data_IF_983506185271
#
_entry.id   IF_983506185271
#
_cell.length_a   1.000
_cell.length_b   1.000
_cell.length_c   1.000
_cell.angle_alpha   90.00
_cell.angle_beta   90.00
_cell.angle_gamma   90.00
#
_symmetry.space_group_name_H-M   'P 1'
#
loop_
_entity.id
_entity.type
_entity.pdbx_description
1 polymer ?
#
# COMPACT_ATOMS: atom_id res chain seq x y z
N UNK A 1 20.34 -11.06 18.01
CA UNK A 1 19.41 -10.23 17.12
C UNK A 1 18.81 -11.03 16.40
N UNK A 2 18.41 -12.63 16.81
CA UNK A 2 17.91 -13.53 16.23
C UNK A 2 16.24 -13.50 15.40
N UNK A 3 15.75 -11.89 15.76
CA UNK A 3 14.54 -12.25 15.54
C UNK A 3 14.38 -10.21 15.10
N UNK A 4 15.52 -9.76 14.67
CA UNK A 4 15.25 -8.10 14.22
C UNK A 4 14.62 -8.51 13.08
N UNK A 5 14.28 -9.30 11.96
CA UNK A 5 13.36 -9.51 11.42
C UNK A 5 12.17 -9.55 10.99
N UNK A 6 11.55 -10.13 12.83
CA UNK A 6 10.04 -9.51 12.51
C UNK A 6 9.56 -8.30 12.90
N UNK A 7 10.73 -7.41 13.51
CA UNK A 7 10.30 -5.88 13.45
C UNK A 7 10.00 -5.16 11.70
N UNK A 8 11.16 -5.87 10.63
CA UNK A 8 10.80 -5.45 8.80
C UNK A 8 9.30 -5.95 8.59
N UNK A 9 8.87 -7.56 9.17
CA UNK A 9 7.70 -7.69 8.49
C UNK A 9 6.77 -6.85 9.60
N UNK A 10 6.58 -6.28 10.78
CA UNK A 10 5.80 -5.50 11.13
C UNK A 10 5.88 -4.18 10.52
N UNK A 11 6.92 -3.51 10.01
CA UNK A 11 6.98 -2.77 8.92
C UNK A 11 6.44 -2.98 7.68
N UNK A 12 7.01 -3.98 7.02
CA UNK A 12 6.08 -4.24 5.62
C UNK A 12 4.51 -4.52 6.10
N UNK A 13 4.27 -4.90 6.40
CA UNK A 13 2.63 -5.17 7.21
C UNK A 13 2.04 -3.42 7.60
N UNK A 14 2.83 -2.64 8.03
CA UNK A 14 2.40 -1.22 8.13
C UNK A 14 2.33 -0.59 7.04
N UNK A 15 3.58 -0.59 6.19
CA UNK A 15 3.24 0.05 5.05
C UNK A 15 2.70 -0.30 3.64
N UNK A 16 2.49 -1.55 3.61
CA UNK A 16 1.43 -2.54 2.61
C UNK A 16 0.22 -2.28 2.82
N UNK A 17 -0.21 -1.85 4.03
CA UNK A 17 -1.35 -1.91 4.63
C UNK A 17 -1.97 -0.69 5.04
N UNK A 18 -0.94 0.47 4.96
CA UNK A 18 -1.15 1.93 4.69
C UNK A 18 -1.53 2.07 2.76
N UNK A 19 -1.00 1.61 2.54
CA UNK A 19 -0.21 1.84 0.95
C UNK A 19 -1.96 1.89 0.05
N UNK A 20 -2.91 0.80 0.02
CA UNK A 20 -4.17 0.86 -0.92
C UNK A 20 -4.59 2.17 -0.39
N UNK A 21 -5.01 2.32 0.96
CA UNK A 21 -5.93 3.77 1.36
C UNK A 21 -5.66 4.72 1.18
N UNK A 22 -3.68 4.66 1.44
CA UNK A 22 -3.21 5.99 0.76
C UNK A 22 -3.36 6.17 -0.73
N UNK A 23 -3.01 5.31 -1.54
CA UNK A 23 -3.48 5.74 -2.99
C UNK A 23 -4.33 5.83 -3.57
N UNK A 24 -5.62 4.97 -2.86
CA UNK A 24 -7.07 6.05 -3.63
C UNK A 24 -7.06 7.43 -2.87
N UNK A 25 -6.62 7.91 -1.79
CA UNK A 25 -6.34 9.22 -1.31
C UNK A 25 -5.58 9.63 -2.66
N UNK A 26 -4.42 9.46 -2.76
CA UNK A 26 -3.77 10.39 -3.84
C UNK A 26 -4.28 10.68 -5.18
N UNK A 27 -5.17 9.25 -5.39
CA UNK A 27 -5.83 9.15 -6.85
C UNK A 27 -6.85 10.23 -6.70
N UNK A 28 -7.61 10.48 -5.80
CA UNK A 28 -8.63 11.51 -5.54
C UNK A 28 -8.03 13.29 -5.11
N UNK A 29 -6.55 13.52 -5.63
CA UNK A 29 -5.68 14.46 -5.36
C UNK A 29 -5.87 15.02 -7.10
N UNK A 30 -5.82 13.79 -7.64
CA UNK A 30 -5.31 13.90 -9.62
C UNK A 30 -6.87 14.42 -9.99
N UNK A 31 -6.83 15.50 -11.19
CA UNK A 31 -8.03 15.46 -12.09
C UNK A 31 -7.88 14.76 -13.32
N UNK A 32 -8.92 14.67 -14.07
CA UNK A 32 -8.78 14.20 -15.29
C UNK A 32 -8.76 12.50 -15.44
N UNK A 33 -9.17 11.81 -16.76
CA UNK A 33 -9.28 10.55 -16.84
C UNK A 33 -8.01 9.33 -16.49
N UNK A 34 -7.09 10.19 -16.16
CA UNK A 34 -5.67 8.90 -16.18
C UNK A 34 -4.84 9.72 -14.82
N UNK A 35 -5.85 9.88 -13.67
CA UNK A 35 -5.45 9.88 -12.12
C UNK A 35 -4.97 8.73 -11.63
N UNK A 36 -5.14 7.37 -11.70
CA UNK A 36 -4.89 6.52 -11.50
C UNK A 36 -3.35 5.95 -12.25
N UNK A 37 -3.07 6.73 -13.37
CA UNK A 37 -1.46 6.21 -13.63
C UNK A 37 -0.90 7.55 -13.13
N UNK A 38 -1.51 8.71 -13.13
CA UNK A 38 -0.03 10.00 -12.23
C UNK A 38 0.11 9.24 -10.69
N UNK A 39 -0.81 8.80 -10.19
CA UNK A 39 -0.33 7.54 -8.53
C UNK A 39 0.78 6.71 -9.13
N UNK A 40 0.52 6.39 -10.27
CA UNK A 40 1.45 4.86 -10.55
C UNK A 40 2.75 5.46 -10.53
N UNK A 41 2.65 6.40 -11.45
CA UNK A 41 4.10 7.33 -11.64
C UNK A 41 4.73 7.71 -10.34
N UNK A 42 3.91 8.45 -9.65
CA UNK A 42 4.75 8.91 -8.42
C UNK A 42 5.46 7.64 -7.65
N UNK A 43 4.45 6.55 -7.20
CA UNK A 43 5.17 5.48 -6.96
C UNK A 43 5.90 4.83 -7.70
N UNK A 44 5.88 5.04 -8.94
CA UNK A 44 7.22 4.39 -9.75
C UNK A 44 8.27 4.83 -9.02
N UNK A 45 8.48 6.30 -9.51
CA UNK A 45 9.17 7.42 -8.34
C UNK A 45 9.83 6.76 -7.35
N UNK A 46 8.85 6.78 -6.27
CA UNK A 46 9.09 6.45 -4.81
C UNK A 46 10.02 5.23 -5.14
N UNK A 47 10.01 4.16 -5.56
CA UNK A 47 10.46 2.57 -6.14
C UNK A 47 11.91 2.91 -6.55
N UNK A 48 11.82 3.60 -7.83
CA UNK A 48 13.31 4.20 -8.20
C UNK A 48 14.40 4.95 -6.83
N UNK A 49 13.68 5.84 -6.11
CA UNK A 49 14.46 6.54 -4.84
C UNK A 49 15.04 5.55 -4.11
N UNK A 50 14.10 4.77 -3.41
CA UNK A 50 14.48 3.61 -2.57
C UNK A 50 15.38 2.57 -3.18
N UNK A 51 14.90 1.80 -4.34
CA UNK A 51 15.73 0.95 -5.02
C UNK A 51 17.15 1.07 -5.06
N UNK A 52 16.99 2.45 -5.93
CA UNK A 52 18.25 2.71 -6.49
C UNK A 52 19.14 3.79 -6.10
N UNK A 53 18.41 4.59 -5.29
CA UNK A 53 19.15 5.92 -4.56
C UNK A 53 19.52 5.76 -3.51
N UNK A 54 18.66 5.04 -2.67
CA UNK A 54 19.19 4.81 -1.10
C UNK A 54 20.41 3.11 -1.13
N UNK A 55 19.73 1.89 -1.51
CA UNK A 55 20.11 1.34 -1.73
C UNK A 55 21.51 1.27 -2.08
N UNK A 56 21.81 1.53 -3.28
CA UNK A 56 22.89 2.08 -4.27
C UNK A 56 23.74 2.84 -3.06
N UNK A 57 23.36 4.02 -2.73
CA UNK A 57 24.00 4.60 -1.44
C UNK A 57 24.41 3.93 -0.30
N UNK A 58 23.54 2.75 -0.02
CA UNK A 58 23.73 1.86 1.18
C UNK A 58 25.12 1.14 1.02
N UNK A 59 25.38 0.26 -0.25
CA UNK A 59 25.86 -0.61 -1.18
C UNK A 59 27.65 0.80 -1.37
N UNK A 60 27.48 1.85 -1.54
CA UNK A 60 28.39 2.31 -1.83
C UNK A 60 29.82 2.51 -0.94
N UNK A 61 28.61 2.90 0.40
CA UNK A 61 28.89 3.08 1.82
C UNK A 61 29.52 1.55 2.67
N UNK A 62 29.11 0.61 2.41
CA UNK A 62 29.73 -0.69 2.92
C UNK A 62 30.19 -1.74 1.73
N UNK A 63 31.30 -1.75 0.84
CA UNK A 63 31.24 -1.58 -0.43
C UNK A 63 31.88 -3.70 0.21
N UNK A 64 31.29 -4.13 -0.22
CA UNK A 64 31.80 -6.20 -0.07
C UNK A 64 31.68 -6.43 -1.43
N UNK A 65 32.89 -7.65 -1.16
CA UNK A 65 34.02 -7.80 -2.49
C UNK A 65 32.98 -9.51 -3.20
N UNK A 66 32.00 -8.85 -2.36
CA UNK A 66 31.01 -10.48 -2.97
C UNK A 66 30.01 -9.90 -4.50
N UNK A 67 30.61 -10.50 -5.80
CA UNK A 67 30.34 -10.28 -7.03
C UNK A 67 29.14 -10.17 -7.19
N UNK A 68 27.87 -9.22 -8.17
CA UNK A 68 26.78 -9.49 -8.68
C UNK A 68 27.04 -10.31 -9.22
N UNK A 69 25.84 -11.77 -9.33
CA UNK A 69 26.06 -13.01 -9.89
C UNK A 69 25.07 -12.54 -11.32
N UNK A 70 25.13 -13.14 -12.15
CA UNK A 70 24.18 -12.33 -14.05
C UNK A 70 22.72 -13.16 -13.46
N UNK A 71 22.75 -14.26 -12.92
CA UNK A 71 21.53 -15.35 -12.18
C UNK A 71 20.82 -14.01 -11.61
N UNK A 72 21.90 -13.79 -10.13
CA UNK A 72 20.71 -13.10 -9.08
C UNK A 72 19.98 -11.94 -9.26
N UNK A 73 21.19 -11.25 -10.40
CA UNK A 73 20.66 -10.28 -10.87
C UNK A 73 18.86 -9.79 -11.73
N UNK A 74 19.13 -11.11 -12.76
CA UNK A 74 17.75 -11.52 -13.92
C UNK A 74 16.74 -11.83 -12.64
N UNK A 75 17.00 -12.71 -11.52
CA UNK A 75 15.84 -13.06 -11.03
C UNK A 75 15.12 -11.69 -9.84
N UNK A 76 16.03 -11.09 -9.46
CA UNK A 76 15.64 -10.09 -8.29
C UNK A 76 15.01 -8.74 -9.37
N UNK A 77 15.79 -9.12 -10.77
CA UNK A 77 14.64 -8.01 -11.60
C UNK A 77 13.72 -8.67 -11.85
N UNK A 78 13.49 -9.78 -11.97
CA UNK A 78 12.11 -9.99 -12.41
C UNK A 78 10.77 -10.26 -11.01
N UNK A 79 11.61 -10.25 -10.32
CA UNK A 79 10.83 -10.46 -8.99
C UNK A 79 10.14 -8.71 -9.13
N UNK A 80 11.47 -7.78 -9.14
CA UNK A 80 10.98 -6.26 -9.11
C UNK A 80 9.97 -6.03 -9.40
N UNK A 81 10.01 -6.48 -11.40
CA UNK A 81 8.74 -6.40 -12.50
C UNK A 81 7.37 -6.96 -11.96
N UNK A 82 7.51 -8.16 -11.02
CA UNK A 82 5.87 -8.83 -10.24
C UNK A 82 5.83 -7.86 -9.41
N UNK A 83 6.66 -7.23 -8.62
CA UNK A 83 6.16 -6.46 -7.56
C UNK A 83 5.64 -5.24 -7.90
N UNK A 84 6.16 -4.25 -8.58
CA UNK A 84 5.59 -3.09 -9.68
C UNK A 84 4.65 -3.45 -10.23
N UNK A 85 4.37 -4.54 -10.61
CA UNK A 85 3.37 -5.06 -11.83
C UNK A 85 2.04 -5.12 -10.66
N UNK A 86 2.16 -5.63 -10.00
CA UNK A 86 1.45 -6.06 -8.74
C UNK A 86 0.36 -4.82 -8.22
N UNK A 87 1.35 -3.83 -8.02
CA UNK A 87 1.41 -2.36 -7.65
C UNK A 87 0.49 -1.96 -8.48
N UNK A 88 0.60 -1.95 -10.25
CA UNK A 88 -0.10 -1.44 -11.07
C UNK A 88 -1.23 -2.39 -11.18
N UNK A 89 -1.34 -3.02 -11.12
CA UNK A 89 -2.97 -4.07 -10.80
C UNK A 89 -3.69 -3.66 -9.61
N UNK A 90 -3.08 -3.11 -8.08
CA UNK A 90 -4.11 -2.58 -7.46
C UNK A 90 -4.56 -1.49 -7.92
N UNK A 91 -3.68 -0.28 -8.53
CA UNK A 91 -4.41 0.93 -9.05
C UNK A 91 -5.07 1.27 -9.87
N UNK A 92 -4.78 0.24 -10.68
CA UNK A 92 -6.11 0.21 -11.65
C UNK A 92 -7.74 -0.55 -11.24
N UNK A 93 -7.24 -1.46 -10.45
CA UNK A 93 -8.80 -2.01 -9.68
C UNK A 93 -9.31 -0.80 -8.89
N UNK A 94 -8.44 0.29 -8.09
CA UNK A 94 -9.41 0.99 -7.75
C UNK A 94 -9.92 1.96 -8.77
N UNK A 95 -9.15 2.12 -9.98
CA UNK A 95 -9.35 3.41 -11.03
C UNK A 95 -10.88 2.37 -11.88
N UNK A 96 -10.66 1.34 -11.69
CA UNK A 96 -11.94 0.22 -12.30
C UNK A 96 -13.20 0.24 -11.31
N UNK A 97 -13.36 1.13 -10.18
CA UNK A 97 -14.46 1.48 -9.16
C UNK A 97 -14.22 0.43 -7.80
N UNK A 98 -13.00 -0.11 -7.88
CA UNK A 98 -12.52 -1.39 -6.40
C UNK A 98 -12.52 -0.03 -5.44
N UNK A 99 -13.04 -0.43 -4.27
CA UNK A 99 -13.07 0.23 -3.31
C UNK A 99 -11.75 0.30 -1.67
N UNK A 100 -10.95 0.60 -1.62
CA UNK A 100 -9.70 -0.09 -0.63
C UNK A 100 -10.29 -1.13 0.38
N UNK A 101 -11.04 -1.29 0.74
CA UNK A 101 -12.08 -1.97 1.84
C UNK A 101 -12.13 -3.30 1.41
N UNK A 102 -12.59 -3.22 0.13
CA UNK A 102 -12.55 -4.88 -0.66
C UNK A 102 -11.50 -5.27 -1.52
N UNK A 103 -10.96 -4.06 -1.72
CA UNK A 103 -9.14 -4.71 -2.64
C UNK A 103 -8.48 -4.82 -1.89
N UNK A 104 -7.90 -3.80 -0.78
CA UNK A 104 -7.10 -4.55 0.20
C UNK A 104 -6.85 -5.44 1.00
N UNK A 105 -8.04 -6.37 1.36
CA UNK A 105 -8.24 -7.45 1.97
C UNK A 105 -8.31 -8.74 0.81
N UNK A 106 -8.90 -8.40 -0.18
CA UNK A 106 -8.66 -9.64 -1.24
C UNK A 106 -7.59 -9.77 -2.03
N UNK A 107 -6.41 -8.25 -1.86
CA UNK A 107 -4.66 -8.99 -2.43
C UNK A 107 -4.18 -9.46 -1.11
N UNK A 108 -4.12 -8.95 0.23
CA UNK A 108 -3.65 -9.26 1.35
C UNK A 108 -3.74 -11.06 1.82
N UNK A 109 -5.00 -11.51 1.37
CA UNK A 109 -5.69 -12.64 1.68
C UNK A 109 -5.14 -13.84 0.50
N UNK A 110 -4.91 -13.02 -0.89
CA UNK A 110 -4.53 -14.00 -1.66
C UNK A 110 -3.27 -14.20 -1.90
N UNK A 111 -2.25 -13.40 -1.07
CA UNK A 111 -0.95 -13.13 -1.41
C UNK A 111 -0.44 -14.61 -0.70
N UNK A 112 -0.55 -14.57 0.81
CA UNK A 112 0.22 -15.84 0.57
C UNK A 112 -0.42 -17.47 0.04
N UNK A 113 -1.69 -17.25 -0.52
CA UNK A 113 -1.54 -18.57 -1.41
C UNK A 113 -1.14 -18.72 -2.33
N UNK A 114 -0.89 -17.72 -3.08
CA UNK A 114 0.06 -17.56 -4.60
C UNK A 114 1.56 -17.66 -3.91
N UNK A 115 1.99 -16.90 -2.72
CA UNK A 115 3.27 -17.38 -2.30
C UNK A 115 3.55 -18.93 -1.92
N UNK A 116 2.64 -19.46 -1.66
CA UNK A 116 2.82 -20.99 -1.68
C UNK A 116 2.69 -21.81 -2.74
N UNK A 117 1.96 -21.35 -3.86
CA UNK A 117 2.17 -21.83 -4.91
C UNK A 117 3.30 -21.92 -6.25
N UNK A 118 3.84 -20.53 -5.51
CA UNK A 118 5.11 -20.12 -6.30
C UNK A 118 6.29 -20.99 -5.47
N UNK A 119 6.41 -21.05 -4.41
CA UNK A 119 6.88 -22.10 -3.34
C UNK A 119 7.20 -23.22 -3.84
N UNK A 120 5.80 -23.82 -4.18
CA UNK A 120 6.02 -25.08 -4.40
C UNK A 120 6.23 -25.68 -5.99
N UNK A 121 6.25 -24.61 -7.05
CA UNK A 121 6.90 -24.96 -7.90
C UNK A 121 8.51 -24.54 -8.25
N UNK A 122 8.61 -23.64 -7.45
CA UNK A 122 10.52 -22.96 -7.25
C UNK A 122 11.05 -24.05 -6.07
N UNK A 123 10.65 -24.64 -5.59
CA UNK A 123 11.33 -25.69 -4.39
C UNK A 123 9.91 -26.47 -4.52
N UNK A 124 10.38 -27.42 -5.05
CA UNK A 124 8.90 -28.61 -4.99
C UNK A 124 9.03 -29.64 -3.88
N UNK A 125 8.41 -29.67 -2.68
CA UNK A 125 8.44 -30.48 -1.28
C UNK A 125 8.99 -31.41 -1.29
N UNK A 126 10.00 -32.32 -0.51
CA UNK A 126 10.43 -33.77 -0.86
C UNK A 126 9.25 -34.69 0.04
N UNK A 127 8.17 -33.76 0.69
CA UNK A 127 7.04 -34.15 1.26
C UNK A 127 6.17 -33.51 1.13
N UNK A 128 5.04 -34.33 1.26
CA UNK A 128 3.07 -33.37 1.12
C UNK A 128 3.25 -32.64 2.15
N UNK A 129 2.57 -31.23 2.03
CA UNK A 129 2.79 -30.14 3.00
C UNK A 129 1.61 -30.54 4.45
N UNK A 130 1.75 -30.60 5.42
CA UNK A 130 0.93 -31.21 6.44
C UNK A 130 -0.36 -30.66 6.42
N UNK A 131 -1.87 -31.59 6.42
CA UNK A 131 -2.58 -30.76 6.41
C UNK A 131 -3.26 -29.70 7.14
N UNK A 132 -2.39 -29.61 8.82
CA UNK A 132 -2.84 -28.35 9.10
C UNK A 132 -2.57 -26.74 8.63
N UNK A 133 -1.10 -26.89 7.62
CA UNK A 133 -0.97 -25.71 6.25
C UNK A 133 -2.26 -25.76 5.39
N UNK A 134 -2.87 -26.85 5.28
CA UNK A 134 -3.57 -26.37 4.39
C UNK A 134 -5.09 -25.53 5.64
N UNK A 135 -5.34 -26.05 6.48
CA UNK A 135 -6.17 -25.52 7.23
C UNK A 135 -6.04 -24.23 7.81
N UNK A 136 -4.61 -23.51 7.52
CA UNK A 136 -4.05 -22.26 7.80
C UNK A 136 -4.82 -21.74 7.20
N UNK A 137 -4.34 -22.06 5.74
CA UNK A 137 -4.97 -21.27 4.76
C UNK A 137 -6.64 -21.33 4.18
N UNK A 138 -7.21 -21.89 4.72
CA UNK A 138 -8.36 -21.82 4.79
C UNK A 138 -8.91 -20.71 5.94
N UNK A 139 -8.19 -21.08 7.10
CA UNK A 139 -8.53 -19.71 8.02
C UNK A 139 -8.42 -18.26 7.62
N UNK A 140 -7.41 -18.35 6.72
CA UNK A 140 -6.87 -16.62 6.95
C UNK A 140 -7.93 -16.38 5.61
N UNK A 141 -8.50 -17.03 4.63
CA UNK A 141 -8.78 -16.90 3.60
C UNK A 141 -10.58 -16.84 4.49
N UNK A 142 -11.15 -17.65 5.50
CA UNK A 142 -12.28 -17.42 6.13
C UNK A 142 -12.17 -15.79 7.14
N UNK A 143 -10.79 -15.27 7.53
CA UNK A 143 -10.87 -14.18 8.15
C UNK A 143 -10.68 -12.87 7.33
N UNK A 144 -10.39 -13.08 6.57
CA UNK A 144 -10.79 -12.60 4.93
C UNK A 144 -11.80 -11.90 4.88
N UNK A 145 -12.93 -13.23 4.51
CA UNK A 145 -14.24 -13.06 4.60
C UNK A 145 -15.13 -12.40 5.76
N UNK A 146 -14.52 -12.75 6.82
CA UNK A 146 -15.12 -12.25 7.50
C UNK A 146 -15.02 -10.38 7.59
N UNK A 147 -13.72 -9.90 7.37
CA UNK A 147 -13.41 -8.33 7.14
C UNK A 147 -14.30 -8.01 6.71
N UNK A 148 -14.25 -8.75 4.98
CA UNK A 148 -15.38 -8.16 4.03
C UNK A 148 -16.89 -8.15 4.49
N UNK A 149 -17.39 -9.24 5.23
CA UNK A 149 -18.62 -9.27 5.35
C UNK A 149 -19.03 -8.46 6.38
N UNK A 150 -18.65 -8.08 7.88
CA UNK A 150 -18.52 -6.79 8.89
C UNK A 150 -18.11 -6.18 8.97
N UNK A 151 -17.36 -5.75 7.50
CA UNK A 151 -16.82 -3.83 7.48
C UNK A 151 -18.20 -2.67 7.65
N UNK A 152 -17.41 -1.72 9.24
CA UNK A 152 -18.50 -1.08 8.71
C UNK A 152 -18.86 -0.34 7.84
N UNK A 153 -20.17 0.12 7.88
CA UNK A 153 -20.94 0.68 6.53
C UNK A 153 -20.64 2.56 7.13
N UNK A 154 -19.75 2.65 5.68
CA UNK A 154 -19.40 3.83 5.34
C UNK A 154 -20.09 5.21 6.21
N UNK A 155 -19.74 5.95 7.15
CA UNK A 155 -20.43 7.40 7.68
C UNK A 155 -20.97 7.75 6.69
N UNK A 156 -22.21 8.56 6.21
CA UNK A 156 -22.61 9.04 5.66
C UNK A 156 -21.55 10.55 5.33
N UNK A 157 -21.18 10.51 4.12
CA UNK A 157 -19.98 11.60 3.53
C UNK A 157 -20.55 12.87 4.02
N UNK A 158 -20.19 13.70 4.85
CA UNK A 158 -21.10 15.16 5.30
C UNK A 158 -21.27 16.29 3.59
N UNK A 159 -22.60 16.53 3.55
CA UNK A 159 -22.53 17.06 2.18
C UNK A 159 -21.72 18.21 1.85
N UNK A 160 -21.35 18.46 0.66
CA UNK A 160 -20.32 19.66 -0.06
C UNK A 160 -20.66 20.44 0.61
N UNK A 161 -22.24 21.03 0.97
CA UNK A 161 -23.08 22.38 1.39
C UNK A 161 -22.18 22.22 3.29
N UNK A 162 -21.52 21.11 4.15
CA UNK A 162 -21.12 21.50 5.17
C UNK A 162 -20.23 21.85 5.08
N UNK A 163 -19.06 21.10 4.07
CA UNK A 163 -17.63 21.83 3.94
C UNK A 163 -17.65 23.48 3.48
N UNK A 164 -18.55 23.54 2.50
CA UNK A 164 -18.35 24.93 1.99
C UNK A 164 -19.45 25.79 3.25
N UNK A 165 -20.12 25.88 3.96
CA UNK A 165 -20.65 26.76 4.77
C UNK A 165 -19.48 26.61 6.38
N UNK A 166 -18.81 25.56 6.17
CA UNK A 166 -17.92 25.74 7.14
C UNK A 166 -16.48 26.42 6.78
N UNK A 167 -15.74 26.21 6.05
CA UNK A 167 -15.25 27.15 5.18
C UNK A 167 -15.80 29.12 5.44
N UNK A 168 -16.80 28.75 4.75
CA UNK A 168 -17.13 30.57 4.58
C UNK A 168 -17.27 30.97 6.03
N UNK A 169 -17.43 29.58 7.17
CA UNK A 169 -17.78 30.44 8.48
C UNK A 169 -16.41 30.64 9.26
N UNK A 170 -15.28 29.93 8.50
CA UNK A 170 -13.86 30.26 9.44
C UNK A 170 -13.48 31.64 8.66
N UNK A 171 -13.57 31.74 7.58
CA UNK A 171 -13.57 33.18 6.78
C UNK A 171 -13.69 33.87 7.34
N UNK A 172 -15.25 34.01 7.61
CA UNK A 172 -15.94 35.01 8.64
C UNK A 172 -15.25 35.29 9.67
N UNK A 173 -15.37 34.63 10.37
CA UNK A 173 -14.67 34.47 11.76
C UNK A 173 -12.94 35.34 11.72
N UNK A 174 -12.18 35.12 10.72
CA UNK A 174 -11.16 35.18 10.25
C UNK A 174 -10.73 36.95 9.74
N UNK A 175 -12.24 37.23 9.16
CA UNK A 175 -12.62 38.48 9.34
C UNK A 175 -12.73 39.62 10.52
N UNK A 176 -13.74 38.87 11.20
CA UNK A 176 -13.94 39.67 12.00
C UNK A 176 -13.18 39.76 13.16
N UNK A 177 -12.31 39.06 13.50
CA UNK A 177 -11.07 38.91 14.06
C UNK A 177 -10.28 40.41 13.83
N UNK A 178 -10.36 40.77 12.47
CA UNK A 178 -9.73 41.34 12.12
C UNK A 178 -9.86 42.54 12.25
N UNK A 179 -11.67 42.96 12.22
CA UNK A 179 -12.16 44.21 12.64
C UNK A 179 -12.32 44.62 13.78
N UNK A 180 -12.00 44.04 14.90
CA UNK A 180 -12.22 44.59 16.08
C UNK A 180 -11.44 45.84 16.34
N UNK A 181 -11.97 46.36 16.87
CA UNK A 181 -11.74 47.89 16.65
C UNK A 181 -10.64 47.95 18.62
N UNK A 182 -9.64 48.25 18.18
CA UNK A 182 -9.04 48.59 19.81
C UNK A 182 -9.68 50.03 20.63
N UNK A 183 -11.01 49.68 20.77
CA UNK A 183 -11.89 50.35 21.62
C UNK A 183 -11.77 50.23 23.16
N UNK A 184 -10.78 50.19 24.18
CA UNK A 184 -11.57 50.73 25.32
C UNK A 184 -9.79 50.28 26.51
N UNK A 185 -9.72 51.77 26.66
CA UNK A 185 -8.64 51.48 27.76
C UNK A 185 -7.86 53.35 27.84
#
# INVERSE_FOLDING_TARGET
MKHMWLMFVVGAVLMWGAYVPTIHEGQGGFSGPNRALRAFLFVGLAYFLLAVIVTGGLLLANPDNTGTTLRGAWVSTLAGVLGAGGALCVILALRYGGKPAYVAPLVFAGAPLMSVVVAMILHPPHSWPRPWFFLGLVLAAAGAALILRFKPQDAPKPAPAAVENAAEMVDNLGHDQRESPARRG
#
